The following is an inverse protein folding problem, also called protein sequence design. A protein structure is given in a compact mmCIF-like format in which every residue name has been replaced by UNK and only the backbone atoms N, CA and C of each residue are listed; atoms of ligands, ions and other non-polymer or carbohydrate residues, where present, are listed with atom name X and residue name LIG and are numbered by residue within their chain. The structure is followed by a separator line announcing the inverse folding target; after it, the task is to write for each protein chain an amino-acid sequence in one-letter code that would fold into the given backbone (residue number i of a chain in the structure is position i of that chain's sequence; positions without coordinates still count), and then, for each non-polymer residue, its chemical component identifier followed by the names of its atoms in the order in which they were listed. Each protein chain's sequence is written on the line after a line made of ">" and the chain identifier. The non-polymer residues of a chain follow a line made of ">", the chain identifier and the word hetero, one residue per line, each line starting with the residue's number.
data_IF_664972810266
#
_entry.id   IF_664972810266
#
_cell.length_a   1.000
_cell.length_b   1.000
_cell.length_c   1.000
_cell.angle_alpha   90.00
_cell.angle_beta   90.00
_cell.angle_gamma   90.00
#
_symmetry.space_group_name_H-M   'P 1'
#
loop_
_entity.id
_entity.type
_entity.pdbx_description
1 polymer ?
#
# COMPACT_ATOMS: atom_id res chain seq x y z
N UNK A 1 -21.01 19.19 -3.70
CA UNK A 1 -19.75 18.91 -1.86
C UNK A 1 -19.33 17.71 -1.93
N UNK A 2 -20.21 16.21 -2.41
CA UNK A 2 -19.82 15.22 -2.24
C UNK A 2 -18.80 14.36 -3.52
N UNK A 3 -18.80 15.24 -4.35
CA UNK A 3 -17.60 14.84 -5.44
C UNK A 3 -16.64 15.06 -5.04
N UNK A 4 -16.44 16.28 -4.53
CA UNK A 4 -15.12 17.13 -4.45
C UNK A 4 -14.23 15.95 -2.94
N UNK A 5 -14.63 15.73 -2.08
CA UNK A 5 -14.71 15.40 -0.73
C UNK A 5 -14.42 13.55 -1.31
N UNK A 6 -15.10 12.92 -2.24
CA UNK A 6 -14.87 11.45 -2.90
C UNK A 6 -13.35 11.52 -3.35
N UNK A 7 -13.42 12.55 -4.39
CA UNK A 7 -11.84 12.96 -5.45
C UNK A 7 -10.44 12.87 -4.28
N UNK A 8 -10.84 13.46 -2.96
CA UNK A 8 -9.55 14.05 -2.21
C UNK A 8 -9.43 12.35 -1.44
N UNK A 9 -10.32 11.79 -0.97
CA UNK A 9 -9.69 9.97 -1.02
C UNK A 9 -9.33 9.29 -1.65
N UNK A 10 -9.65 9.27 -3.09
CA UNK A 10 -9.37 8.18 -4.09
C UNK A 10 -8.07 8.72 -4.01
N UNK A 11 -7.28 10.07 -4.45
CA UNK A 11 -6.15 11.38 -4.49
C UNK A 11 -5.01 10.10 -2.97
N UNK A 12 -5.66 10.44 -2.10
CA UNK A 12 -5.43 9.78 -0.92
C UNK A 12 -4.82 8.65 -1.02
N UNK A 13 -5.73 8.03 -1.52
CA UNK A 13 -5.41 6.61 -1.29
C UNK A 13 -4.24 6.21 -2.27
N UNK A 14 -4.67 6.37 -4.11
CA UNK A 14 -3.28 6.20 -4.61
C UNK A 14 -1.71 6.58 -3.78
N UNK A 15 -2.11 8.19 -3.42
CA UNK A 15 -0.72 8.56 -2.71
C UNK A 15 0.15 7.34 -1.60
N UNK A 16 -0.94 6.70 -1.20
CA UNK A 16 -0.62 5.63 0.21
C UNK A 16 -0.34 4.72 -0.67
N UNK A 17 -0.72 4.07 -1.19
CA UNK A 17 -0.79 3.00 -2.31
C UNK A 17 0.73 3.52 -3.30
N UNK A 18 1.39 4.43 -3.48
CA UNK A 18 2.21 4.96 -4.36
C UNK A 18 3.92 4.80 -2.96
N UNK A 19 3.43 5.50 -1.89
CA UNK A 19 4.55 5.68 -0.54
C UNK A 19 4.46 4.37 -0.45
N UNK A 20 3.89 3.12 -0.41
CA UNK A 20 4.01 1.94 0.33
C UNK A 20 4.83 1.23 -0.52
N UNK A 21 4.48 1.13 -1.42
CA UNK A 21 5.40 0.66 -2.54
C UNK A 21 6.75 0.93 -2.68
N UNK A 22 6.76 2.35 -2.84
CA UNK A 22 8.27 2.49 -2.82
C UNK A 22 8.41 2.25 -1.12
N UNK A 23 7.67 2.27 -0.23
CA UNK A 23 8.72 1.86 1.05
C UNK A 23 9.05 0.29 1.08
N UNK A 24 8.13 -0.34 0.28
CA UNK A 24 8.59 -2.10 -0.28
C UNK A 24 9.64 -2.02 -0.61
N UNK A 25 10.11 -1.88 -1.94
CA UNK A 25 11.12 -1.88 -2.95
C UNK A 25 12.34 -1.03 -2.05
N UNK A 26 12.16 -0.03 -1.21
CA UNK A 26 13.36 0.23 -0.24
C UNK A 26 14.08 -0.61 0.64
N UNK A 27 12.33 -0.95 1.73
CA UNK A 27 13.20 -2.06 2.42
C UNK A 27 13.67 -3.53 1.79
N UNK A 28 13.39 -3.85 0.61
CA UNK A 28 13.79 -4.86 -0.03
C UNK A 28 15.53 -4.78 -0.48
N UNK A 29 15.73 -3.73 -1.27
CA UNK A 29 16.88 -3.23 -1.07
C UNK A 29 17.66 -3.04 -0.32
N UNK A 30 17.45 -2.57 1.38
CA UNK A 30 18.10 -1.99 1.90
C UNK A 30 17.72 -2.62 3.49
N UNK A 31 16.74 -3.74 3.61
CA UNK A 31 16.40 -3.58 4.79
C UNK A 31 17.27 -4.17 5.39
N UNK A 32 17.63 -5.10 4.95
CA UNK A 32 19.03 -5.83 5.91
C UNK A 32 20.17 -4.86 6.59
N UNK A 33 19.98 -3.53 6.16
CA UNK A 33 20.85 -2.48 7.00
C UNK A 33 20.17 -2.52 8.54
N UNK A 34 18.90 -2.89 8.60
CA UNK A 34 18.00 -2.41 9.71
C UNK A 34 18.13 -3.30 10.63
N UNK A 35 18.86 -4.62 10.29
CA UNK A 35 18.13 -5.95 11.13
C UNK A 35 18.91 -5.85 12.36
N UNK A 36 19.98 -5.50 12.77
CA UNK A 36 20.70 -4.99 14.27
C UNK A 36 19.74 -3.77 14.72
N UNK A 37 18.94 -2.91 14.27
CA UNK A 37 17.57 -2.36 15.09
C UNK A 37 16.54 -3.01 15.95
N UNK A 38 16.95 -4.51 15.97
CA UNK A 38 16.15 -5.03 16.03
C UNK A 38 16.71 -5.80 17.66
N UNK A 39 17.86 -5.54 17.58
CA UNK A 39 18.65 -6.03 18.91
C UNK A 39 18.20 -6.25 20.13
N UNK A 40 17.13 -5.38 21.09
CA UNK A 40 16.43 -5.03 22.06
C UNK A 40 15.36 -6.08 21.70
N UNK A 41 14.56 -6.79 20.87
CA UNK A 41 13.81 -7.79 20.36
C UNK A 41 14.11 -9.35 20.23
N UNK A 42 15.19 -9.14 19.56
CA UNK A 42 15.82 -10.58 19.21
C UNK A 42 17.35 -10.73 19.52
N UNK A 43 17.52 -11.23 20.03
CA UNK A 43 18.98 -11.74 20.24
C UNK A 43 20.21 -12.68 19.13
N UNK A 44 19.49 -13.64 18.58
CA UNK A 44 19.56 -14.17 17.19
C UNK A 44 19.44 -13.07 16.00
N UNK A 45 20.27 -13.51 15.24
CA UNK A 45 20.42 -12.94 13.77
C UNK A 45 19.34 -13.53 12.88
N UNK A 46 19.20 -15.01 13.57
CA UNK A 46 18.47 -15.49 12.80
C UNK A 46 17.01 -14.89 12.97
N UNK A 47 16.25 -14.80 14.10
CA UNK A 47 15.49 -14.05 14.58
C UNK A 47 14.94 -12.42 13.93
N UNK A 48 16.00 -11.84 13.84
CA UNK A 48 15.83 -10.59 13.22
C UNK A 48 15.67 -10.43 11.67
N UNK A 49 16.31 -11.67 11.24
CA UNK A 49 15.88 -12.16 10.13
C UNK A 49 14.42 -12.43 9.75
N UNK A 50 13.89 -12.99 10.70
CA UNK A 50 12.89 -13.15 10.47
C UNK A 50 11.72 -12.42 10.54
N UNK A 51 12.18 -10.98 11.48
CA UNK A 51 11.53 -10.01 11.75
C UNK A 51 11.25 -9.37 10.64
N UNK A 52 12.48 -9.08 9.79
CA UNK A 52 13.09 -8.14 8.63
C UNK A 52 12.11 -8.52 7.70
N UNK A 53 12.03 -10.15 7.37
CA UNK A 53 11.03 -10.38 6.38
C UNK A 53 10.02 -10.39 6.56
N UNK A 54 9.52 -10.62 7.67
CA UNK A 54 7.61 -10.34 8.39
C UNK A 54 7.08 -8.79 7.74
N UNK A 55 8.54 -8.03 8.13
CA UNK A 55 7.94 -6.27 7.55
C UNK A 55 7.55 -6.34 5.80
N UNK A 56 8.61 -7.16 5.37
CA UNK A 56 8.69 -7.71 3.87
C UNK A 56 7.54 -7.85 3.24
N UNK A 57 6.97 -8.92 4.17
CA UNK A 57 5.32 -9.45 3.45
C UNK A 57 4.71 -8.91 3.94
N UNK A 58 4.27 -8.17 5.09
CA UNK A 58 3.15 -6.67 5.12
C UNK A 58 3.57 -5.78 4.51
N UNK A 59 4.67 -5.28 3.71
CA UNK A 59 4.42 -3.76 2.85
C UNK A 59 4.42 -4.36 1.43
N UNK A 60 4.72 -5.83 1.35
CA UNK A 60 4.22 -6.46 0.04
C UNK A 60 2.86 -6.76 0.00
N UNK A 61 2.26 -7.73 0.64
CA UNK A 61 1.21 -7.49 1.15
C UNK A 61 0.18 -6.06 0.87
N UNK A 62 0.39 -4.74 1.74
CA UNK A 62 0.09 -3.96 1.75
C UNK A 62 0.17 -3.04 -0.14
N UNK A 63 1.13 -3.24 -0.87
CA UNK A 63 1.29 -3.09 -2.16
C UNK A 63 0.24 -3.23 -3.02
N UNK A 64 0.51 -5.24 -2.83
CA UNK A 64 -0.80 -5.31 -3.69
C UNK A 64 -1.93 -5.08 -3.61
N UNK A 65 -2.57 -5.35 -2.30
CA UNK A 65 -3.66 -4.80 -2.49
C UNK A 65 -4.10 -3.11 -2.45
N UNK A 66 -3.20 -2.45 -2.32
CA UNK A 66 -3.10 -0.49 -2.74
C UNK A 66 -3.21 -1.23 -4.62
N UNK A 67 -2.03 -1.44 -5.15
CA UNK A 67 -2.67 -1.87 -6.64
C UNK A 67 -3.82 -2.14 -7.01
N UNK A 68 -4.84 -3.39 -6.70
CA UNK A 68 -5.51 -4.03 -6.89
C UNK A 68 -6.63 -3.31 -6.47
N UNK A 69 -6.86 -2.48 -5.44
CA UNK A 69 -7.71 -1.13 -5.40
C UNK A 69 -7.71 -0.15 -6.40
N UNK A 70 -6.44 0.44 -6.57
CA UNK A 70 -6.30 1.13 -7.45
C UNK A 70 -6.72 0.77 -9.13
N UNK A 71 -6.37 -0.18 -9.48
CA UNK A 71 -7.08 -0.88 -10.73
C UNK A 71 -8.41 -1.20 -10.56
N UNK A 72 -8.60 -1.20 -9.90
CA UNK A 72 -10.24 -1.35 -9.72
C UNK A 72 -10.89 0.10 -9.82
N UNK A 73 -10.29 0.97 -8.77
CA UNK A 73 -10.90 2.42 -9.43
C UNK A 73 -10.76 3.26 -10.48
N UNK A 74 -9.52 2.65 -11.19
CA UNK A 74 -9.28 3.33 -12.45
C UNK A 74 -10.40 2.26 -13.77
N UNK A 75 -10.17 0.95 -13.72
CA UNK A 75 -11.01 -0.04 -14.47
C UNK A 75 -12.49 0.71 -14.25
N UNK A 76 -13.24 0.60 -13.70
CA UNK A 76 -14.64 0.77 -12.92
C UNK A 76 -14.49 2.34 -11.87
N UNK A 77 -14.39 3.13 -12.42
CA UNK A 77 -14.66 4.34 -11.75
C UNK A 77 -16.21 4.45 -10.78
N UNK A 78 -16.31 4.89 -9.86
CA UNK A 78 -17.76 5.10 -9.22
C UNK A 78 -18.77 5.96 -10.18
N UNK A 79 -18.19 6.92 -10.87
CA UNK A 79 -18.76 7.85 -11.82
C UNK A 79 -19.53 6.87 -13.28
N UNK A 80 -18.80 5.83 -13.29
CA UNK A 80 -19.12 4.82 -14.60
C UNK A 80 -19.55 4.32 -14.05
N UNK A 81 -20.42 4.34 -12.86
CA UNK A 81 -21.56 3.09 -12.43
C UNK A 81 -22.96 4.31 -12.15
N UNK A 82 -23.02 5.21 -12.52
CA UNK A 82 -24.07 6.38 -12.25
C UNK A 82 -24.94 5.94 -13.57
N UNK A 83 -26.32 5.27 -13.24
CA UNK A 83 -27.29 4.67 -13.96
C UNK A 83 -27.75 5.72 -14.49
N UNK A 84 -27.74 5.77 -16.10
CA UNK A 84 -28.21 6.78 -17.16
C UNK A 84 -29.48 7.42 -16.85
N UNK A 85 -29.79 8.14 -15.24
CA UNK A 85 -31.09 8.67 -15.05
C UNK A 85 -31.23 9.84 -15.81
N UNK A 86 -29.93 10.54 -16.62
CA UNK A 86 -29.95 11.80 -17.13
C UNK A 86 -30.95 11.52 -18.80
N UNK A 87 -31.38 10.38 -19.11
CA UNK A 87 -32.26 10.71 -20.24
C UNK A 87 -33.16 9.96 -20.36
N UNK A 88 -34.48 10.45 -19.71
CA UNK A 88 -35.62 10.60 -19.47
C UNK A 88 -36.19 11.56 -19.17
#
# INVERSE_FOLDING_TARGET
>A
MDHERSHKKIVAFVFIAFVTHISHSYWRIFGYYYYNYFTPFADEESDRKIIGQRIENVLCGLSMVGKVLAAKEVAWPSWATEPAQLYM
#
